data_IF_794140145808
#
_entry.id   IF_794140145808
#
_cell.length_a   1.000
_cell.length_b   1.000
_cell.length_c   1.000
_cell.angle_alpha   90.00
_cell.angle_beta   90.00
_cell.angle_gamma   90.00
#
_symmetry.space_group_name_H-M   'P 1'
#
loop_
_entity.id
_entity.type
_entity.pdbx_description
1 polymer ?
#
# COMPACT_ATOMS: atom_id res chain seq x y z
N UNK A 1 -5.75 -15.41 -4.70
CA UNK A 1 -5.95 -16.09 -6.10
C UNK A 1 -5.79 -15.20 -7.12
N UNK A 2 -6.13 -15.16 -8.50
CA UNK A 2 -5.88 -14.34 -9.64
C UNK A 2 -6.44 -12.95 -9.33
N UNK A 3 -7.67 -13.00 -8.68
CA UNK A 3 -8.43 -12.36 -8.38
C UNK A 3 -7.88 -10.45 -7.23
N UNK A 4 -6.59 -11.31 -6.69
CA UNK A 4 -5.69 -10.36 -6.02
C UNK A 4 -5.06 -9.78 -7.20
N UNK A 5 -5.06 -10.14 -8.57
CA UNK A 5 -3.80 -8.83 -9.37
C UNK A 5 -4.96 -8.09 -10.03
N UNK A 6 -6.02 -7.71 -9.76
CA UNK A 6 -6.87 -6.68 -10.24
C UNK A 6 -6.49 -5.89 -8.86
N UNK A 7 -6.24 -4.46 -9.27
CA UNK A 7 -6.26 -3.93 -8.05
C UNK A 7 -7.46 -2.77 -6.98
N UNK A 8 -8.83 -3.31 -7.82
CA UNK A 8 -10.07 -2.90 -7.46
C UNK A 8 -10.76 -4.22 -7.69
N UNK A 9 -10.13 -5.56 -7.60
CA UNK A 9 -10.76 -6.64 -7.60
C UNK A 9 -11.80 -6.79 -6.35
N UNK A 10 -13.08 -7.69 -6.53
CA UNK A 10 -14.00 -8.08 -5.41
C UNK A 10 -13.87 -9.35 -5.19
N UNK A 11 -14.40 -9.79 -3.91
CA UNK A 11 -15.00 -11.55 -4.40
C UNK A 11 -15.48 -11.94 -5.35
N UNK A 12 -14.70 -12.91 -6.00
CA UNK A 12 -15.87 -13.81 -7.12
C UNK A 12 -16.41 -14.68 -6.32
N UNK A 13 -17.05 -15.77 -7.01
CA UNK A 13 -17.74 -17.08 -6.46
C UNK A 13 -16.58 -17.92 -6.52
N UNK A 14 -15.12 -17.61 -6.54
CA UNK A 14 -13.89 -18.45 -6.49
C UNK A 14 -14.09 -19.09 -4.85
N UNK A 15 -13.80 -20.04 -4.59
CA UNK A 15 -13.16 -20.82 -3.33
C UNK A 15 -11.78 -20.64 -3.12
N UNK A 16 -11.21 -20.34 -2.34
CA UNK A 16 -10.14 -20.61 -1.55
C UNK A 16 -9.75 -22.05 -1.76
N UNK A 17 -8.12 -22.28 -2.27
CA UNK A 17 -7.68 -23.35 -2.19
C UNK A 17 -6.28 -23.00 -1.58
N UNK A 18 -5.53 -24.22 -0.67
CA UNK A 18 -4.14 -24.12 -0.52
C UNK A 18 -3.37 -23.44 -1.94
N UNK A 19 -2.08 -23.25 -1.56
CA UNK A 19 -1.37 -22.33 -2.42
C UNK A 19 -2.23 -21.22 -2.67
N UNK A 20 -2.62 -20.60 -2.17
CA UNK A 20 -3.02 -18.89 -2.66
C UNK A 20 -3.02 -17.88 -2.15
N UNK A 21 -2.68 -16.51 -3.10
CA UNK A 21 -2.51 -15.47 -2.24
C UNK A 21 -3.66 -14.89 -2.03
N UNK A 22 -3.95 -14.01 -1.34
CA UNK A 22 -5.43 -13.79 -0.63
C UNK A 22 -5.08 -12.34 -0.75
N UNK A 23 -5.55 -11.32 -0.77
CA UNK A 23 -5.42 -9.59 -0.76
C UNK A 23 -6.96 -9.78 -0.09
N UNK A 24 -6.63 -9.47 1.27
CA UNK A 24 -7.60 -8.52 1.86
C UNK A 24 -7.39 -7.12 2.15
N UNK A 25 -8.79 -6.09 1.65
CA UNK A 25 -8.90 -4.79 1.83
C UNK A 25 -9.86 -4.66 2.41
N UNK A 26 -9.47 -3.77 3.31
CA UNK A 26 -10.91 -3.80 4.38
C UNK A 26 -10.40 -2.06 5.06
N UNK A 27 -12.07 -1.79 5.57
CA UNK A 27 -11.88 -0.60 6.79
C UNK A 27 -13.12 -0.17 7.09
N UNK A 28 -12.86 0.26 8.07
CA UNK A 28 -14.50 0.62 8.77
C UNK A 28 -15.07 2.31 8.95
N UNK A 29 -15.65 2.82 9.77
CA UNK A 29 -15.93 4.34 9.75
C UNK A 29 -16.41 4.45 11.05
N UNK A 30 -16.25 5.47 12.46
CA UNK A 30 -16.59 5.67 13.39
C UNK A 30 -16.40 6.92 13.44
N UNK A 31 -17.81 7.60 14.06
CA UNK A 31 -18.06 9.05 14.40
C UNK A 31 -17.75 9.86 13.05
N UNK A 32 -17.59 9.43 11.80
CA UNK A 32 -17.74 9.54 10.15
C UNK A 32 -16.57 9.66 9.88
N UNK A 33 -15.81 9.54 10.64
CA UNK A 33 -14.12 9.26 10.13
C UNK A 33 -14.04 7.66 9.41
N UNK A 34 -13.54 7.57 8.75
CA UNK A 34 -12.66 6.23 7.79
C UNK A 34 -11.45 5.89 7.93
N UNK A 35 -10.83 4.64 8.10
CA UNK A 35 -9.89 3.79 8.14
C UNK A 35 -9.60 2.88 6.67
N UNK A 36 -8.54 2.71 6.72
CA UNK A 36 -8.26 1.87 5.21
C UNK A 36 -7.26 0.76 5.38
N UNK A 37 -7.11 -0.32 5.73
CA UNK A 37 -5.65 -1.32 5.58
C UNK A 37 -5.91 -2.32 4.46
N UNK A 38 -4.80 -2.38 4.02
CA UNK A 38 -5.23 -3.86 2.84
C UNK A 38 -3.67 -5.09 3.62
N UNK A 39 -3.80 -5.87 3.57
CA UNK A 39 -3.08 -6.83 4.05
C UNK A 39 -3.21 -8.19 2.68
N UNK A 40 -1.91 -8.87 2.91
CA UNK A 40 -2.21 -10.23 0.94
C UNK A 40 -1.19 -10.80 2.10
N UNK A 41 -1.52 -12.00 2.18
CA UNK A 41 -1.31 -13.25 3.00
C UNK A 41 -0.79 -14.58 1.89
N UNK A 42 -0.01 -15.63 2.42
CA UNK A 42 0.00 -16.90 1.84
C UNK A 42 -1.03 -17.67 2.07
N UNK A 43 -2.06 -18.72 1.33
CA UNK A 43 -2.86 -19.53 2.12
C UNK A 43 -2.22 -20.89 1.74
N UNK A 44 -1.42 -21.31 2.56
CA UNK A 44 -0.72 -22.48 2.39
C UNK A 44 0.22 -23.04 3.82
N UNK A 45 1.06 -24.32 3.19
CA UNK A 45 1.67 -24.53 4.05
C UNK A 45 3.01 -23.70 4.05
N UNK A 46 4.01 -23.36 2.49
CA UNK A 46 4.65 -22.40 2.48
C UNK A 46 5.14 -21.88 1.38
N UNK A 47 4.79 -20.23 1.45
CA UNK A 47 4.38 -19.25 0.86
C UNK A 47 5.67 -19.65 -0.41
N UNK A 48 5.51 -19.43 -1.69
CA UNK A 48 6.46 -19.89 -2.89
C UNK A 48 7.24 -18.24 -2.84
N UNK A 49 8.72 -18.59 -3.25
CA UNK A 49 10.01 -17.72 -3.40
C UNK A 49 9.86 -16.23 -3.78
N UNK A 50 8.74 -16.29 -5.55
CA UNK A 50 8.19 -15.91 -6.26
C UNK A 50 7.49 -14.45 -5.08
N UNK A 51 6.52 -15.35 -4.18
CA UNK A 51 5.39 -14.77 -3.60
C UNK A 51 6.17 -13.91 -2.54
N UNK A 52 7.31 -14.76 -2.00
CA UNK A 52 8.25 -13.83 -0.78
C UNK A 52 9.14 -12.87 -1.06
N UNK A 53 9.61 -12.51 -2.71
CA UNK A 53 10.21 -11.67 -3.44
C UNK A 53 9.50 -10.73 -3.55
N UNK A 54 8.24 -10.86 -3.78
CA UNK A 54 7.21 -9.67 -4.29
C UNK A 54 6.56 -8.96 -2.86
N UNK A 55 6.52 -9.84 -1.99
CA UNK A 55 5.82 -9.02 -0.51
C UNK A 55 7.03 -8.65 -0.24
N UNK A 56 8.17 -8.49 -0.37
CA UNK A 56 9.16 -8.16 0.51
C UNK A 56 9.80 -7.01 -0.27
N UNK A 57 9.30 -7.08 -1.89
CA UNK A 57 9.57 -5.74 -2.65
C UNK A 57 8.28 -4.93 -1.74
N UNK A 58 7.38 -5.45 -2.38
CA UNK A 58 6.07 -4.56 -1.27
C UNK A 58 6.20 -3.64 -0.27
N UNK A 59 6.17 -4.44 0.88
CA UNK A 59 7.24 -4.24 2.16
C UNK A 59 7.92 -3.14 2.41
N UNK A 60 9.14 -3.52 1.45
CA UNK A 60 10.22 -2.57 1.45
C UNK A 60 9.82 -1.06 0.68
N UNK A 61 9.08 -1.09 -0.58
CA UNK A 61 8.31 0.08 -1.11
C UNK A 61 7.43 1.19 -0.04
N UNK A 62 6.63 0.29 0.61
CA UNK A 62 5.99 1.07 1.84
C UNK A 62 6.89 1.66 3.03
N UNK A 63 7.70 0.97 3.55
CA UNK A 63 8.81 1.31 4.59
C UNK A 63 9.67 2.24 4.06
N UNK A 64 10.35 2.58 2.50
CA UNK A 64 10.76 3.61 1.97
C UNK A 64 10.54 4.77 2.18
N UNK A 65 8.69 5.19 1.12
CA UNK A 65 7.88 6.08 1.69
C UNK A 65 7.91 6.44 3.18
N UNK A 66 7.50 5.51 4.00
CA UNK A 66 7.51 6.26 5.21
C UNK A 66 8.94 6.56 5.92
N UNK A 67 10.12 6.28 5.57
CA UNK A 67 11.14 6.37 6.16
C UNK A 67 11.69 8.28 6.06
N UNK A 68 11.09 7.99 4.18
CA UNK A 68 11.40 9.93 3.83
C UNK A 68 10.73 10.28 4.53
N UNK A 69 9.43 11.09 4.64
CA UNK A 69 8.27 11.46 4.95
C UNK A 69 9.19 11.93 5.77
N UNK A 70 9.06 13.72 5.77
CA UNK A 70 9.13 14.33 6.90
C UNK A 70 8.37 16.10 6.37
N UNK A 71 7.93 16.58 7.70
CA UNK A 71 6.89 17.58 7.53
C UNK A 71 7.69 18.66 6.97
N UNK A 72 7.15 19.75 5.73
CA UNK A 72 7.64 20.63 5.20
C UNK A 72 9.04 20.40 4.54
N UNK A 73 9.13 19.39 4.49
CA UNK A 73 10.61 19.19 3.47
C UNK A 73 10.34 18.37 2.54
N UNK A 74 8.99 17.15 2.82
CA UNK A 74 8.82 16.25 1.72
C UNK A 74 7.77 16.25 1.17
N UNK A 75 7.48 16.56 -0.15
CA UNK A 75 6.10 16.85 -0.66
C UNK A 75 5.62 15.61 -1.29
N UNK A 76 4.71 15.30 -1.45
CA UNK A 76 3.73 14.19 -1.97
C UNK A 76 3.53 13.01 -2.94
N UNK A 77 4.16 13.65 -3.68
CA UNK A 77 4.89 13.37 -5.08
C UNK A 77 6.69 12.37 -5.17
N UNK A 78 6.86 12.90 -3.71
CA UNK A 78 8.55 12.60 -3.68
C UNK A 78 8.05 11.13 -2.71
N UNK A 79 6.96 11.15 -1.65
CA UNK A 79 6.58 9.55 -1.27
C UNK A 79 6.14 8.72 -2.22
N UNK A 80 5.75 9.07 -3.17
CA UNK A 80 5.13 8.20 -5.02
C UNK A 80 6.37 7.63 -4.98
N UNK A 81 6.99 8.41 -5.38
CA UNK A 81 8.73 8.22 -6.08
C UNK A 81 9.45 7.46 -5.54
N UNK A 82 9.69 7.48 -4.16
CA UNK A 82 10.27 6.48 -3.06
C UNK A 82 10.12 5.18 -3.42
N UNK A 83 8.89 4.91 -2.99
CA UNK A 83 8.18 3.68 -3.26
C UNK A 83 8.19 3.47 -4.25
N UNK A 84 8.09 3.90 -5.53
CA UNK A 84 7.88 3.59 -6.95
C UNK A 84 9.29 3.09 -7.20
N UNK A 85 10.16 3.85 -6.84
CA UNK A 85 11.70 3.23 -7.29
C UNK A 85 11.94 1.70 -6.61
N UNK A 86 11.91 2.02 -5.64
CA UNK A 86 12.03 0.54 -4.79
C UNK A 86 11.31 -0.45 -5.92
N UNK A 87 10.08 -0.63 -5.89
CA UNK A 87 9.39 -2.03 -7.04
C UNK A 87 9.89 -1.56 -8.45
N UNK A 88 10.49 -0.44 -9.29
CA UNK A 88 11.80 -0.71 -10.47
C UNK A 88 12.55 -1.28 -10.30
N UNK A 89 13.41 -1.04 -9.25
CA UNK A 89 15.02 -1.14 -8.84
C UNK A 89 14.70 -2.83 -8.80
N UNK A 90 13.80 -2.96 -8.10
CA UNK A 90 13.22 -4.59 -8.04
C UNK A 90 12.45 -5.22 -9.57
N UNK A 91 12.60 -4.63 -10.86
CA UNK A 91 12.25 -4.95 -11.98
C UNK A 91 10.43 -5.48 -12.09
N UNK A 92 9.31 -4.66 -11.12
CA UNK A 92 8.42 -4.58 -11.30
C UNK A 92 7.72 -3.68 -11.73
N UNK A 93 8.38 -2.58 -11.69
CA UNK A 93 7.58 -1.32 -12.16
C UNK A 93 6.70 -0.91 -12.95
N UNK A 94 6.47 -1.89 -14.10
CA UNK A 94 5.34 -1.81 -14.92
C UNK A 94 4.15 -2.36 -14.54
N UNK A 95 4.27 -3.22 -13.18
CA UNK A 95 2.66 -3.48 -12.51
C UNK A 95 2.29 -2.95 -11.27
N UNK A 96 3.04 -1.64 -10.72
CA UNK A 96 2.95 -0.95 -10.26
C UNK A 96 1.78 0.10 -10.48
N UNK A 97 0.64 0.01 -10.97
CA UNK A 97 -0.01 0.78 -11.77
C UNK A 97 -1.11 1.84 -11.11
N UNK A 98 -0.84 2.15 -10.24
CA UNK A 98 -1.81 3.23 -9.15
C UNK A 98 -0.96 4.09 -8.23
N UNK A 99 -1.18 5.02 -7.72
CA UNK A 99 -0.71 6.18 -6.75
C UNK A 99 -0.41 5.76 -5.83
N UNK A 100 0.57 6.25 -5.12
CA UNK A 100 1.11 5.52 -4.06
C UNK A 100 -0.07 5.39 -2.25
N UNK A 101 -0.94 6.10 -2.86
CA UNK A 101 -2.05 6.47 -1.78
C UNK A 101 -2.74 7.98 -1.78
N UNK A 102 -4.12 7.97 -1.05
CA UNK A 102 -4.72 9.12 -0.85
C UNK A 102 -4.91 9.58 0.63
N UNK A 103 -5.30 10.88 0.81
CA UNK A 103 -5.52 11.43 1.95
C UNK A 103 -7.06 10.87 1.99
N UNK A 104 -7.67 10.72 3.48
CA UNK A 104 -8.70 9.35 4.61
C UNK A 104 -8.65 10.97 5.73
N UNK A 105 -10.06 10.59 6.16
CA UNK A 105 -10.66 11.89 6.81
C UNK A 105 -12.63 11.30 6.89
N UNK A 106 -13.25 12.17 6.44
CA UNK A 106 -14.41 11.56 6.50
C UNK A 106 -15.13 11.49 4.79
N UNK A 107 -14.31 11.54 4.00
CA UNK A 107 -14.62 10.66 2.62
C UNK A 107 -13.30 9.25 2.72
N UNK A 108 -14.03 8.47 2.29
CA UNK A 108 -12.72 7.60 1.85
C UNK A 108 -11.88 7.62 0.81
N UNK A 109 -11.52 8.41 -0.25
CA UNK A 109 -10.74 9.26 -0.53
C UNK A 109 -11.22 10.47 -0.93
N UNK A 110 -9.80 11.31 -0.27
CA UNK A 110 -9.92 12.87 -0.19
C UNK A 110 -8.26 13.62 -0.68
N UNK A 111 -8.24 14.55 -0.70
CA UNK A 111 -6.54 15.08 -0.80
C UNK A 111 -5.86 14.95 0.75
N UNK A 112 -4.69 14.99 0.64
CA UNK A 112 -3.72 15.15 -0.32
C UNK A 112 -3.16 13.80 -1.18
N UNK A 113 -3.24 13.45 -2.07
CA UNK A 113 -3.09 12.49 -3.06
C UNK A 113 -1.10 12.12 -3.19
N UNK A 114 -1.02 10.90 -2.86
CA UNK A 114 0.80 10.81 -3.14
C UNK A 114 0.83 10.10 -4.31
N UNK A 115 0.85 11.30 -5.27
CA UNK A 115 1.20 10.58 -7.20
C UNK A 115 2.21 11.64 -7.51
N UNK A 116 2.36 11.21 -8.50
CA UNK A 116 3.49 12.23 -9.38
C UNK A 116 2.99 13.45 -9.43
N UNK A 117 3.10 14.34 -9.79
CA UNK A 117 2.74 15.90 -9.91
C UNK A 117 1.89 16.59 -9.19
N UNK A 118 1.94 16.38 -7.28
CA UNK A 118 1.39 16.49 -6.62
C UNK A 118 2.74 17.18 -5.93
N UNK A 119 3.04 18.44 -6.04
CA UNK A 119 4.05 19.01 -5.16
C UNK A 119 3.45 19.62 -3.76
N UNK A 120 2.46 19.50 -3.73
CA UNK A 120 2.02 19.66 -1.65
C UNK A 120 3.18 19.16 -0.77
N UNK A 121 3.99 20.12 -0.21
CA UNK A 121 4.24 19.72 1.50
C UNK A 121 3.40 18.49 2.25
N UNK A 122 4.05 18.01 2.61
CA UNK A 122 3.54 17.21 3.68
C UNK A 122 3.67 18.23 4.99
N UNK A 123 2.43 17.88 5.78
CA UNK A 123 1.82 19.23 6.98
C UNK A 123 1.88 17.75 8.11
N UNK A 124 1.82 18.35 9.74
CA UNK A 124 1.34 17.75 10.52
C UNK A 124 0.05 18.03 10.62
N UNK A 125 -0.57 16.63 10.96
CA UNK A 125 -1.80 16.72 10.82
C UNK A 125 -2.61 16.27 10.01
N UNK A 126 -1.72 15.65 8.91
CA UNK A 126 -2.39 15.10 7.56
C UNK A 126 -2.46 13.19 7.39
N UNK A 127 -3.82 13.14 7.32
CA UNK A 127 -3.64 11.31 7.16
C UNK A 127 -3.71 10.82 6.10
N UNK A 128 -2.99 10.00 5.61
CA UNK A 128 -3.33 9.23 4.38
C UNK A 128 -2.52 8.12 4.70
N UNK A 129 -3.28 7.14 3.22
CA UNK A 129 -2.65 5.68 3.15
C UNK A 129 -1.29 5.24 2.14
N UNK A 130 -0.46 4.64 2.86
CA UNK A 130 0.42 4.18 1.79
C UNK A 130 0.10 2.91 1.38
N UNK A 131 -0.03 2.25 0.40
CA UNK A 131 -0.23 1.32 -0.23
C UNK A 131 0.33 0.59 -1.68
N UNK A 132 2.00 0.60 -1.59
CA UNK A 132 1.75 0.64 -2.65
C UNK A 132 1.54 -1.26 -3.29
N UNK A 133 1.50 -1.55 -4.57
CA UNK A 133 1.45 -2.46 -4.98
C UNK A 133 1.89 -3.48 -5.73
N UNK A 134 2.50 -4.07 -6.15
CA UNK A 134 2.64 -5.09 -7.36
C UNK A 134 1.69 -6.28 -7.83
N UNK A 135 0.92 -6.04 -9.00
CA UNK A 135 -0.77 -7.18 -9.55
C UNK A 135 -0.10 -7.29 -10.68
N UNK A 136 0.79 -8.40 -11.03
CA UNK A 136 1.15 -9.42 -12.01
C UNK A 136 -0.38 -10.34 -12.46
N UNK A 137 -0.98 -10.02 -13.40
CA UNK A 137 -2.15 -10.39 -14.42
C UNK A 137 -2.05 -11.91 -14.52
N UNK A 138 -3.07 -12.76 -14.48
CA UNK A 138 -3.69 -14.06 -14.77
C UNK A 138 -2.60 -14.39 -13.19
N UNK A 139 -1.90 -14.48 -12.64
CA UNK A 139 -1.08 -14.63 -11.13
C UNK A 139 -1.48 -14.47 -9.93
N UNK A 140 -0.83 -13.19 -9.54
CA UNK A 140 -1.26 -12.83 -8.08
C UNK A 140 -0.59 -11.20 -8.24
N UNK A 141 -1.77 -10.67 -7.51
CA UNK A 141 -1.02 -9.04 -6.57
C UNK A 141 -0.77 -9.21 -4.92
N UNK A 142 0.18 -8.29 -4.66
CA UNK A 142 0.17 -7.61 -3.22
C UNK A 142 -0.09 -6.48 -3.09
N UNK A 143 -0.73 -6.00 -2.26
CA UNK A 143 -0.66 -4.76 -1.90
C UNK A 143 -1.13 -4.75 0.09
N UNK A 144 0.20 -3.87 0.67
CA UNK A 144 0.33 -3.37 1.95
C UNK A 144 -0.34 -2.35 2.03
N UNK A 145 -0.87 -1.94 2.96
CA UNK A 145 -1.50 -0.69 3.01
C UNK A 145 -1.64 -0.61 4.41
N UNK A 146 -1.18 1.08 4.60
CA UNK A 146 -1.69 1.08 6.42
C UNK A 146 -1.83 2.67 6.20
N UNK A 147 -2.77 3.43 7.06
CA UNK A 147 -3.04 4.33 7.26
C UNK A 147 -1.92 5.18 8.19
N UNK A 148 -1.16 6.16 7.71
CA UNK A 148 0.20 7.03 8.03
C UNK A 148 -0.49 8.75 8.56
N UNK A 149 -0.04 8.90 9.91
CA UNK A 149 -0.43 10.25 10.36
C UNK A 149 1.31 10.98 10.16
N UNK A 150 1.07 12.22 9.15
CA UNK A 150 2.10 13.42 9.61
C UNK A 150 2.45 14.03 11.24
N UNK A 151 3.17 13.50 11.82
CA UNK A 151 3.98 14.17 13.26
C UNK A 151 4.88 15.28 13.04
N UNK A 152 5.19 16.12 14.20
CA UNK A 152 6.21 17.17 13.79
C UNK A 152 7.24 16.75 13.34
N UNK A 153 8.07 15.54 13.24
CA UNK A 153 9.22 14.82 12.94
C UNK A 153 9.16 13.49 12.15
N UNK A 154 8.10 13.42 11.32
CA UNK A 154 8.02 11.96 10.63
C UNK A 154 6.64 11.79 10.21
N UNK A 155 6.47 10.63 9.83
CA UNK A 155 5.25 9.80 9.83
C UNK A 155 5.57 8.64 10.55
N UNK A 156 4.05 8.24 11.33
CA UNK A 156 3.84 7.63 12.27
C UNK A 156 2.70 6.66 11.41
N UNK A 157 2.86 5.30 11.51
CA UNK A 157 1.50 4.41 11.26
C UNK A 157 0.36 3.99 12.48
N UNK A 158 -0.26 4.65 12.12
CA UNK A 158 -1.47 3.86 12.87
C UNK A 158 -2.14 2.57 13.51
N UNK A 159 -1.51 1.44 12.32
CA UNK A 159 -1.94 0.07 11.97
C UNK A 159 -0.65 -0.73 12.18
N UNK A 160 -1.02 -2.06 12.80
CA UNK A 160 -0.10 -3.28 12.96
C UNK A 160 0.59 -3.47 11.73
N UNK A 161 2.43 -2.83 11.36
CA UNK A 161 2.57 -3.59 9.64
C UNK A 161 2.90 -5.29 10.03
N UNK A 162 2.65 -5.27 8.99
CA UNK A 162 3.11 -7.09 8.90
C UNK A 162 4.67 -7.34 8.71
N UNK A 163 5.25 -7.97 9.59
CA UNK A 163 6.35 -8.52 9.23
C UNK A 163 6.67 -9.05 7.61
N UNK A 164 8.43 -9.03 6.96
CA UNK A 164 8.68 -9.33 6.13
C UNK A 164 8.59 -10.59 5.96
N UNK A 165 9.05 -11.70 4.90
CA UNK A 165 8.49 -12.92 4.68
C UNK A 165 9.44 -13.54 4.74
#
# INVERSE_FOLDING_TARGET
GRSSALPHGGPGGGQLAKEMVVLIDCGCRVAGYTSDIARTIWYGDAPSDEFKQVFNLVHGAQTAAMDLGRPFTVRCQEMDRAARKVITDGRYGRYFTHRLGHGMGMDGHEPPYMVEGNDTPLEPGMVFTIEPGIYQLEKFGVRIEDDALVTATGVEVLSQRPAKL
#
